data_IF_783171867228
#
_entry.id   IF_783171867228
#
_cell.length_a   1.000
_cell.length_b   1.000
_cell.length_c   1.000
_cell.angle_alpha   90.00
_cell.angle_beta   90.00
_cell.angle_gamma   90.00
#
_symmetry.space_group_name_H-M   'P 1'
#
loop_
_entity.id
_entity.type
_entity.pdbx_description
1 polymer ?
#
# COMPACT_ATOMS: atom_id res chain seq x y z
N UNK A 1 0.87 -11.74 -23.55
CA UNK A 1 1.96 -12.35 -22.84
C UNK A 1 2.10 -13.95 -22.65
N UNK A 2 3.06 -14.04 -22.43
CA UNK A 2 3.56 -15.90 -22.48
C UNK A 2 3.50 -16.47 -21.08
N UNK A 3 3.18 -16.89 -20.32
CA UNK A 3 3.34 -17.77 -19.76
C UNK A 3 4.77 -18.22 -19.33
N UNK A 4 4.85 -19.19 -20.04
CA UNK A 4 6.22 -20.17 -20.01
C UNK A 4 7.61 -19.00 -20.13
N UNK A 5 7.47 -17.50 -20.55
CA UNK A 5 8.54 -16.89 -20.52
C UNK A 5 8.52 -15.72 -19.49
N UNK A 6 7.28 -15.43 -18.91
CA UNK A 6 7.08 -14.39 -17.96
C UNK A 6 7.42 -14.78 -16.10
N UNK A 7 7.90 -14.08 -15.66
CA UNK A 7 8.24 -14.12 -14.75
C UNK A 7 6.54 -13.85 -13.62
N UNK A 8 6.91 -14.12 -12.23
CA UNK A 8 5.84 -14.18 -11.36
C UNK A 8 5.17 -12.10 -11.21
N UNK A 9 6.37 -11.28 -11.56
CA UNK A 9 5.70 -10.24 -11.41
C UNK A 9 5.21 -9.45 -12.48
N UNK A 10 5.49 -9.77 -13.66
CA UNK A 10 4.68 -9.44 -15.14
C UNK A 10 3.54 -10.29 -15.35
N UNK A 11 3.18 -11.68 -14.44
CA UNK A 11 2.26 -12.42 -15.13
C UNK A 11 0.73 -11.94 -13.98
N UNK A 12 1.27 -10.91 -12.79
CA UNK A 12 0.73 -9.88 -11.87
C UNK A 12 0.14 -9.01 -12.67
N UNK A 13 1.53 -8.13 -13.14
CA UNK A 13 0.96 -7.06 -13.46
C UNK A 13 0.14 -6.98 -15.02
N UNK A 14 0.40 -8.00 -15.79
CA UNK A 14 -0.73 -8.11 -17.16
C UNK A 14 -1.89 -9.33 -17.31
N UNK A 15 -1.77 -9.90 -15.99
CA UNK A 15 -2.34 -10.98 -15.64
C UNK A 15 -3.97 -10.94 -14.68
N UNK A 16 -4.76 -12.17 -14.07
CA UNK A 16 -5.82 -12.11 -13.18
C UNK A 16 -5.02 -13.58 -12.43
N UNK A 17 -5.34 -13.33 -11.09
CA UNK A 17 -5.27 -14.44 -10.17
C UNK A 17 -5.56 -16.37 -10.67
N UNK A 18 -6.16 -16.21 -11.76
CA UNK A 18 -6.17 -17.53 -12.59
C UNK A 18 -4.94 -17.58 -13.22
N UNK A 19 -4.38 -16.82 -13.79
CA UNK A 19 -2.88 -16.91 -14.52
C UNK A 19 -1.79 -16.61 -13.63
N UNK A 20 -1.91 -15.71 -12.60
CA UNK A 20 -1.09 -16.25 -11.02
C UNK A 20 -0.54 -18.43 -11.02
N UNK A 21 -2.36 -18.56 -10.82
CA UNK A 21 -2.43 -20.16 -10.54
C UNK A 21 -1.41 -20.63 -11.40
N UNK A 22 -2.17 -20.36 -12.51
CA UNK A 22 -1.33 -21.41 -14.07
C UNK A 22 0.40 -21.09 -13.61
N UNK A 23 0.97 -20.01 -13.74
CA UNK A 23 2.20 -19.96 -13.55
C UNK A 23 3.17 -20.81 -12.70
N UNK A 24 2.37 -20.67 -11.76
CA UNK A 24 2.90 -21.83 -10.48
C UNK A 24 3.04 -23.15 -10.93
N UNK A 25 1.75 -23.44 -11.85
CA UNK A 25 1.66 -25.42 -12.36
C UNK A 25 2.38 -24.81 -13.04
N UNK A 26 2.82 -24.08 -13.90
CA UNK A 26 3.82 -24.22 -14.90
C UNK A 26 5.68 -24.43 -14.76
N UNK A 27 5.41 -23.49 -13.76
CA UNK A 27 6.85 -23.79 -12.66
C UNK A 27 6.67 -24.80 -11.71
N UNK A 28 5.90 -25.51 -11.96
CA UNK A 28 5.98 -26.74 -10.66
C UNK A 28 6.19 -26.18 -9.16
N UNK A 29 5.42 -24.75 -9.11
CA UNK A 29 5.72 -24.75 -7.61
C UNK A 29 4.72 -24.50 -6.77
N UNK A 30 5.04 -24.58 -5.59
CA UNK A 30 3.72 -24.61 -4.74
C UNK A 30 3.74 -22.89 -4.07
N UNK A 31 2.58 -22.41 -3.62
CA UNK A 31 2.70 -21.13 -3.49
C UNK A 31 2.68 -20.39 -1.95
N UNK A 32 3.64 -21.15 -1.40
CA UNK A 32 4.67 -21.28 0.02
C UNK A 32 5.32 -20.79 -0.28
N UNK A 33 6.17 -21.48 -1.53
CA UNK A 33 7.77 -21.15 -1.68
C UNK A 33 7.94 -19.88 -2.50
N UNK A 34 6.70 -19.05 -2.76
CA UNK A 34 6.75 -17.61 -3.65
C UNK A 34 6.25 -16.52 -2.87
N UNK A 35 5.34 -16.67 -2.14
CA UNK A 35 4.43 -15.98 -1.42
C UNK A 35 5.03 -14.60 -0.81
N UNK A 36 6.32 -15.01 -0.39
CA UNK A 36 7.24 -13.84 -0.01
C UNK A 36 8.40 -14.12 -0.65
N UNK A 37 8.27 -13.87 -2.03
CA UNK A 37 9.38 -13.77 -3.36
C UNK A 37 9.53 -12.41 -3.58
N UNK A 38 10.59 -11.75 -3.78
CA UNK A 38 10.79 -10.40 -4.43
C UNK A 38 12.05 -10.46 -5.47
N UNK A 39 11.59 -9.47 -6.15
CA UNK A 39 12.23 -9.10 -7.55
C UNK A 39 13.50 -8.65 -7.61
N UNK A 40 14.32 -7.53 -8.85
CA UNK A 40 15.71 -7.22 -8.15
C UNK A 40 15.44 -5.92 -7.74
N UNK A 41 14.29 -5.57 -7.72
CA UNK A 41 14.07 -4.06 -7.56
C UNK A 41 13.57 -5.08 -5.50
N UNK A 42 13.51 -5.54 -5.13
CA UNK A 42 13.22 -5.54 -3.75
C UNK A 42 11.69 -5.28 -3.42
N UNK A 43 10.80 -5.33 -4.77
CA UNK A 43 9.44 -5.51 -4.91
C UNK A 43 8.48 -6.76 -4.36
N UNK A 44 7.77 -7.50 -3.78
CA UNK A 44 6.98 -8.77 -3.47
C UNK A 44 6.13 -8.60 -4.16
N UNK A 45 5.56 -10.26 -4.63
CA UNK A 45 4.52 -10.24 -5.32
C UNK A 45 3.37 -9.41 -4.53
N UNK A 46 3.10 -8.90 -3.34
CA UNK A 46 2.16 -8.49 -2.77
C UNK A 46 2.47 -7.02 -2.96
N UNK A 47 3.21 -6.30 -2.95
CA UNK A 47 3.44 -5.15 -3.58
C UNK A 47 3.08 -4.71 -5.24
N UNK A 48 3.68 -5.91 -5.71
CA UNK A 48 2.74 -5.68 -7.54
C UNK A 48 1.39 -5.59 -7.71
N UNK A 49 0.76 -6.53 -6.77
CA UNK A 49 -0.22 -6.67 -7.00
C UNK A 49 -0.99 -5.10 -6.32
N UNK A 50 -0.10 -4.08 -5.37
CA UNK A 50 -0.72 -3.36 -5.26
C UNK A 50 -0.57 -2.27 -6.18
N UNK A 51 0.71 -1.95 -6.93
CA UNK A 51 0.99 -1.24 -7.78
C UNK A 51 0.17 -1.73 -9.36
N UNK A 52 -0.15 -2.83 -9.46
CA UNK A 52 -0.82 -2.85 -10.56
C UNK A 52 -2.30 -3.45 -10.26
N UNK A 53 -3.08 -2.80 -9.61
CA UNK A 53 -4.26 -2.87 -8.94
C UNK A 53 -4.76 -4.26 -9.00
N UNK A 54 -4.27 -5.28 -8.71
CA UNK A 54 -4.84 -6.63 -8.53
C UNK A 54 -4.90 -7.30 -7.08
N UNK A 55 -5.66 -6.60 -6.46
CA UNK A 55 -6.59 -6.28 -5.07
C UNK A 55 -7.32 -7.98 -4.57
N UNK A 56 -7.70 -8.60 -6.04
CA UNK A 56 -8.40 -9.82 -5.92
C UNK A 56 -7.00 -10.63 -5.20
N UNK A 57 -5.78 -10.48 -6.27
CA UNK A 57 -4.55 -11.72 -5.93
C UNK A 57 -4.26 -10.58 -4.55
N UNK A 58 -3.98 -9.09 -4.13
CA UNK A 58 -3.29 -9.03 -2.95
C UNK A 58 -4.00 -9.84 -1.57
N UNK A 59 -5.21 -9.70 -1.31
CA UNK A 59 -6.09 -10.49 -0.49
C UNK A 59 -5.92 -11.46 -0.74
N UNK A 60 -5.79 -12.68 -2.05
CA UNK A 60 -5.45 -13.96 -1.75
C UNK A 60 -4.22 -14.12 -1.62
N UNK A 61 -2.86 -13.53 -1.94
CA UNK A 61 -1.24 -13.54 -0.82
C UNK A 61 -1.71 -13.22 0.48
N UNK A 62 -2.39 -12.24 1.16
CA UNK A 62 -2.17 -11.77 2.62
C UNK A 62 -3.40 -12.84 3.11
N UNK A 63 -4.71 -13.53 2.84
CA UNK A 63 -5.01 -14.59 3.14
C UNK A 63 -4.00 -15.67 3.02
N UNK A 64 -2.86 -15.63 2.57
CA UNK A 64 -1.44 -16.82 2.56
C UNK A 64 -0.23 -16.61 3.77
N UNK A 65 -0.56 -15.20 4.74
CA UNK A 65 0.18 -14.67 5.33
C UNK A 65 1.81 -14.42 4.55
N UNK A 66 1.22 -13.46 3.41
CA UNK A 66 2.10 -13.29 3.33
C UNK A 66 2.56 -11.68 3.90
N UNK A 67 4.13 -11.88 4.10
CA UNK A 67 4.94 -10.74 4.97
C UNK A 67 4.09 -9.22 4.16
N UNK A 68 4.03 -8.61 5.42
CA UNK A 68 4.25 -6.94 5.27
C UNK A 68 5.46 -6.23 5.53
N UNK A 69 5.61 -5.00 5.45
CA UNK A 69 6.55 -4.74 5.95
C UNK A 69 7.96 -4.80 4.61
N UNK A 70 7.51 -5.14 3.66
CA UNK A 70 8.53 -5.61 2.61
C UNK A 70 9.06 -4.09 2.31
N UNK A 71 10.44 -3.64 2.30
CA UNK A 71 11.27 -2.23 1.40
C UNK A 71 11.41 -2.48 0.25
N UNK A 72 11.35 -1.60 -1.09
CA UNK A 72 11.57 -1.61 -1.63
C UNK A 72 12.75 -1.29 -2.06
N UNK A 73 13.67 -1.36 -3.06
CA UNK A 73 14.66 -0.71 -3.15
C UNK A 73 14.95 0.96 -2.91
N UNK A 74 13.55 1.66 -3.63
CA UNK A 74 13.18 3.02 -3.58
C UNK A 74 13.01 3.14 -2.18
N UNK A 75 12.54 2.53 -1.58
CA UNK A 75 12.16 2.60 0.10
C UNK A 75 11.01 2.68 0.39
N UNK A 76 9.85 2.09 -0.33
CA UNK A 76 8.33 1.80 -0.29
C UNK A 76 8.09 0.94 0.37
N UNK A 77 7.31 0.96 0.87
CA UNK A 77 6.64 -0.60 1.43
C UNK A 77 5.13 -0.61 0.62
N UNK A 78 4.59 -1.64 0.99
CA UNK A 78 2.95 -1.96 0.55
C UNK A 78 2.08 -0.93 0.72
N UNK A 79 2.16 0.02 1.77
CA UNK A 79 1.15 1.26 2.12
C UNK A 79 1.34 2.72 1.08
N UNK A 80 2.77 2.94 1.13
CA UNK A 80 3.11 3.49 -0.20
C UNK A 80 2.47 3.22 -1.51
N UNK A 81 2.81 1.70 -2.41
CA UNK A 81 2.75 1.33 -2.93
C UNK A 81 0.73 1.36 -3.53
N UNK A 82 -0.11 1.06 -2.26
CA UNK A 82 -1.55 1.17 -2.07
C UNK A 82 -2.27 2.21 -2.10
N UNK A 83 -1.03 3.69 -1.50
CA UNK A 83 -1.78 5.13 -1.55
C UNK A 83 -2.02 5.42 -3.31
N UNK A 84 -1.26 4.95 -4.03
CA UNK A 84 -1.24 5.74 -5.36
C UNK A 84 -2.73 5.06 -6.09
N UNK A 85 -3.04 4.32 -5.42
CA UNK A 85 -4.83 3.22 -5.87
C UNK A 85 -5.69 3.11 -4.97
N UNK A 86 -5.18 4.02 -3.84
CA UNK A 86 -6.60 3.80 -2.74
C UNK A 86 -8.05 4.22 -2.78
N UNK A 87 -7.91 5.37 -4.12
CA UNK A 87 -9.51 5.77 -4.44
C UNK A 87 -9.92 4.55 -5.48
N UNK A 88 -9.54 3.51 -5.76
CA UNK A 88 -9.87 2.18 -6.83
C UNK A 88 -10.73 1.39 -6.05
N UNK A 89 -11.91 0.90 -6.24
CA UNK A 89 -12.56 -0.25 -6.19
C UNK A 89 -11.94 -1.37 -5.36
N UNK A 90 -11.98 -1.75 -4.09
CA UNK A 90 -11.42 -2.98 -3.18
C UNK A 90 -10.03 -2.29 -2.71
N UNK A 91 -9.72 -1.09 -2.83
CA UNK A 91 -8.54 -0.72 -2.21
C UNK A 91 -8.73 -0.55 -1.16
N UNK A 92 -9.63 0.04 -0.48
CA UNK A 92 -9.75 -0.18 1.35
C UNK A 92 -9.88 -1.64 2.00
N UNK A 93 -10.23 -2.38 1.38
CA UNK A 93 -10.68 -3.90 2.21
C UNK A 93 -8.82 -4.32 2.14
N UNK A 94 -7.59 -3.99 1.37
CA UNK A 94 -6.55 -4.29 1.18
C UNK A 94 -6.03 -3.51 2.09
N UNK A 95 -6.57 -2.60 2.15
CA UNK A 95 -5.81 -1.16 3.28
C UNK A 95 -6.18 -1.89 4.52
N UNK A 96 -7.44 -2.45 4.90
CA UNK A 96 -7.74 -2.40 6.07
C UNK A 96 -7.15 -4.37 6.59
N UNK A 97 -6.58 -4.75 5.98
CA UNK A 97 -5.76 -6.45 6.37
C UNK A 97 -4.11 -5.77 6.28
N UNK A 98 -3.86 -5.20 5.58
CA UNK A 98 -2.54 -3.93 5.78
C UNK A 98 -2.65 -3.62 7.42
N UNK A 99 -3.12 -2.86 7.44
CA UNK A 99 -3.48 -2.10 9.14
C UNK A 99 -3.79 -3.44 10.22
N UNK A 100 -4.54 -4.51 9.88
CA UNK A 100 -4.60 -5.75 11.13
C UNK A 100 -3.53 -6.29 11.28
N UNK A 101 -2.59 -6.53 10.14
CA UNK A 101 -0.68 -6.98 10.38
C UNK A 101 0.08 -5.68 10.45
N UNK A 102 -0.55 -4.46 11.15
CA UNK A 102 0.83 -3.59 11.13
C UNK A 102 1.84 -3.13 10.48
N UNK A 103 1.47 -2.88 9.36
CA UNK A 103 1.97 -2.07 7.94
C UNK A 103 2.93 -0.42 8.53
N UNK A 104 4.47 -0.70 8.43
CA UNK A 104 4.85 1.03 9.19
C UNK A 104 4.03 1.91 8.43
N UNK A 105 3.34 2.65 9.13
CA UNK A 105 2.68 4.04 8.50
C UNK A 105 3.49 5.32 8.59
N UNK A 106 4.48 4.99 9.14
CA UNK A 106 6.05 6.09 9.41
C UNK A 106 7.30 5.87 8.60
N UNK A 107 6.74 4.89 8.02
CA UNK A 107 8.33 4.81 6.47
C UNK A 107 8.12 5.65 5.96
N UNK A 108 9.17 6.51 5.99
CA UNK A 108 9.16 7.42 5.11
C UNK A 108 10.25 7.08 3.37
N UNK A 109 9.98 7.01 2.41
CA UNK A 109 10.37 7.02 1.32
C UNK A 109 11.77 7.82 1.02
N UNK A 110 12.86 7.10 0.30
CA UNK A 110 13.79 7.61 -0.63
C UNK A 110 14.15 9.02 -1.01
N UNK A 111 12.97 9.04 -2.15
CA UNK A 111 12.66 10.10 -2.79
C UNK A 111 12.76 11.19 -2.48
N UNK A 112 11.66 11.89 -1.61
CA UNK A 112 11.32 12.96 -1.40
C UNK A 112 11.14 12.96 0.20
N UNK A 113 11.22 11.62 0.65
CA UNK A 113 11.09 11.50 2.37
C UNK A 113 9.52 11.82 2.86
N UNK A 114 8.56 11.70 2.11
CA UNK A 114 6.69 11.40 2.25
C UNK A 114 6.95 10.01 3.61
N UNK A 115 6.25 10.41 4.75
CA UNK A 115 5.91 8.86 5.11
C UNK A 115 4.92 8.25 4.50
N UNK A 116 4.64 7.09 4.83
CA UNK A 116 3.35 6.22 3.91
C UNK A 116 1.88 6.82 4.57
N UNK A 117 1.62 6.93 5.79
CA UNK A 117 0.51 7.41 5.87
C UNK A 117 0.27 9.13 4.44
N UNK A 118 1.62 9.84 4.98
CA UNK A 118 1.43 11.10 4.41
C UNK A 118 1.13 10.76 2.85
N UNK A 119 1.70 9.90 2.16
CA UNK A 119 1.25 9.46 0.32
C UNK A 119 -0.18 9.38 0.59
N UNK A 120 -0.34 8.69 1.32
CA UNK A 120 -2.56 7.95 1.61
C UNK A 120 -3.07 8.64 1.12
N UNK A 121 -2.58 9.67 2.66
CA UNK A 121 -3.84 10.91 2.54
C UNK A 121 -3.52 11.79 1.54
N UNK A 122 -2.58 12.16 1.19
CA UNK A 122 -2.50 12.89 -0.10
C UNK A 122 -3.42 12.63 -1.55
N UNK A 123 -3.45 11.12 -1.76
CA UNK A 123 -3.97 10.74 -2.41
C UNK A 123 -5.77 10.56 -2.31
N UNK A 124 -6.02 10.42 -1.10
CA UNK A 124 -7.22 10.85 -0.65
C UNK A 124 -8.21 11.60 -0.63
N UNK A 125 -7.27 13.10 -0.37
CA UNK A 125 -7.13 14.45 -0.50
C UNK A 125 -7.63 14.74 -2.15
N UNK A 126 -7.02 14.41 -3.29
CA UNK A 126 -7.41 14.52 -4.53
C UNK A 126 -8.67 14.03 -4.72
N UNK A 127 -10.25 13.42 -4.48
CA UNK A 127 -11.18 12.76 -4.72
C UNK A 127 -12.14 13.19 -3.52
N UNK A 128 -11.35 13.34 -2.59
CA UNK A 128 -12.34 13.55 -1.21
C UNK A 128 -13.83 13.36 -0.89
N UNK A 129 -13.72 12.24 -1.16
CA UNK A 129 -14.59 10.75 -0.78
C UNK A 129 -14.90 11.09 0.81
N UNK A 130 -16.66 10.38 1.63
CA UNK A 130 -16.32 10.29 2.72
C UNK A 130 -15.95 9.32 2.75
N UNK A 131 -15.92 8.45 2.34
CA UNK A 131 -15.27 6.82 2.44
C UNK A 131 -13.84 7.09 2.79
N UNK A 132 -12.92 7.90 1.70
CA UNK A 132 -11.96 8.46 1.71
C UNK A 132 -11.43 8.91 3.42
N UNK A 133 -12.69 9.81 3.88
CA UNK A 133 -12.19 10.63 5.02
C UNK A 133 -12.47 9.94 6.04
N UNK A 134 -13.72 8.79 6.46
CA UNK A 134 -13.39 7.89 7.17
C UNK A 134 -12.11 7.21 7.52
N UNK A 135 -11.77 6.85 6.51
CA UNK A 135 -10.77 5.65 6.36
C UNK A 135 -9.26 6.52 6.46
N UNK A 136 -9.23 8.10 6.72
CA UNK A 136 -8.23 8.85 7.65
C UNK A 136 -8.54 8.49 9.04
N UNK A 137 -9.04 8.91 9.48
CA UNK A 137 -9.85 8.97 10.66
C UNK A 137 -9.26 7.49 11.20
N UNK A 138 -9.96 6.22 10.37
CA UNK A 138 -9.48 5.33 11.01
C UNK A 138 -8.02 5.29 11.10
N UNK A 139 -6.58 5.20 10.13
CA UNK A 139 -5.41 5.69 9.90
C UNK A 139 -5.04 6.36 11.54
N UNK A 140 -5.67 7.45 11.37
CA UNK A 140 -4.89 8.27 12.83
C UNK A 140 -5.31 8.19 13.58
N UNK A 141 -5.99 6.78 13.86
CA UNK A 141 -6.18 5.84 15.56
C UNK A 141 -4.98 4.95 15.35
N UNK A 142 -4.72 5.07 14.62
CA UNK A 142 -2.97 4.05 15.28
C UNK A 142 -2.16 4.89 15.02
N UNK A 143 -2.04 6.20 15.23
CA UNK A 143 -1.47 7.06 16.37
C UNK A 143 0.22 7.43 15.35
N UNK A 144 0.26 7.48 14.10
CA UNK A 144 1.16 7.64 12.88
C UNK A 144 1.83 9.35 13.82
N UNK A 145 3.04 9.02 13.58
CA UNK A 145 3.44 10.37 13.67
C UNK A 145 3.08 11.31 12.70
N UNK A 146 2.81 12.21 12.81
CA UNK A 146 1.96 13.07 11.85
C UNK A 146 2.86 14.73 12.36
N UNK A 147 3.96 14.99 12.77
CA UNK A 147 4.68 15.92 12.86
C UNK A 147 5.99 15.84 11.84
N UNK A 148 6.25 14.80 12.13
CA UNK A 148 7.49 14.68 11.06
C UNK A 148 7.69 15.42 9.78
N UNK A 149 8.59 16.03 9.01
CA UNK A 149 8.66 16.63 7.86
C UNK A 149 9.46 15.67 7.07
N UNK A 150 8.65 15.82 5.39
CA UNK A 150 9.32 15.20 4.49
C UNK A 150 10.56 16.63 3.92
N UNK A 151 11.15 16.28 2.59
CA UNK A 151 12.68 16.85 2.28
C UNK A 151 12.14 18.36 2.50
N UNK A 152 10.81 18.48 2.01
CA UNK A 152 9.94 19.75 1.85
C UNK A 152 9.60 20.42 2.96
N UNK A 153 9.80 20.12 4.31
CA UNK A 153 8.95 21.02 5.27
C UNK A 153 7.56 20.29 5.26
N UNK A 154 7.25 19.27 4.69
CA UNK A 154 6.09 19.43 5.01
C UNK A 154 5.71 17.73 5.93
N UNK A 155 5.05 18.03 6.70
CA UNK A 155 4.42 16.79 7.52
C UNK A 155 2.99 16.43 7.37
N UNK A 156 2.68 15.19 7.72
CA UNK A 156 1.37 14.63 7.99
C UNK A 156 0.27 16.12 8.29
N UNK A 157 0.67 16.70 9.61
CA UNK A 157 -0.43 17.73 10.02
C UNK A 157 -0.32 18.71 9.42
N UNK A 158 0.49 19.17 8.38
CA UNK A 158 0.31 20.60 7.43
C UNK A 158 -0.62 20.30 6.69
N UNK A 159 -0.34 19.12 6.08
CA UNK A 159 -1.20 18.78 4.99
C UNK A 159 -2.99 18.57 4.97
N UNK A 160 -3.12 18.00 6.15
CA UNK A 160 -4.49 18.12 6.97
C UNK A 160 -4.75 19.62 7.49
N UNK A 161 -3.93 20.48 7.66
CA UNK A 161 -4.76 21.60 8.36
C UNK A 161 -4.73 22.44 7.37
N UNK A 162 -3.76 22.16 6.00
CA UNK A 162 -3.75 23.02 4.70
C UNK A 162 -5.22 22.75 3.67
N UNK A 163 -5.46 21.24 3.77
CA UNK A 163 -6.60 20.85 3.03
C UNK A 163 -7.75 19.79 3.24
N UNK A 164 -6.94 19.17 4.94
CA UNK A 164 -8.49 18.45 5.70
C UNK A 164 -9.47 19.11 5.79
N UNK A 165 -10.51 18.08 6.14
CA UNK A 165 -11.98 18.44 6.87
C UNK A 165 -11.46 19.13 7.69
N UNK A 166 -12.59 19.96 8.40
CA UNK A 166 -12.65 20.03 9.85
C UNK A 166 -12.55 19.65 11.21
N UNK A 167 -13.23 17.90 10.79
CA UNK A 167 -13.59 16.55 11.30
C UNK A 167 -12.06 16.30 11.61
N UNK A 168 -11.07 15.98 10.33
CA UNK A 168 -9.60 15.63 10.45
C UNK A 168 -9.03 16.86 11.40
N UNK A 169 -9.15 17.63 11.10
CA UNK A 169 -8.22 18.92 11.80
C UNK A 169 -8.86 18.68 13.01
N UNK A 170 -10.38 18.86 13.67
CA UNK A 170 -10.49 18.31 15.08
C UNK A 170 -9.76 17.27 15.95
N UNK A 171 -9.68 16.05 15.07
CA UNK A 171 -9.10 14.63 15.41
C UNK A 171 -7.66 14.73 15.82
N UNK A 172 -6.74 15.37 14.68
CA UNK A 172 -5.48 16.10 15.05
C UNK A 172 -4.97 16.90 16.21
N UNK A 173 -5.93 18.01 16.01
CA UNK A 173 -5.79 18.94 17.19
C UNK A 173 -6.36 18.09 18.91
N UNK A 174 -6.85 16.84 18.53
CA UNK A 174 -7.30 15.81 20.03
C UNK A 174 -5.91 15.11 20.26
N UNK A 175 -5.11 14.71 19.21
CA UNK A 175 -3.94 13.81 19.48
C UNK A 175 -2.59 14.33 19.65
N UNK A 176 -2.50 15.65 19.36
CA UNK A 176 -1.41 16.83 20.02
C UNK A 176 -0.87 16.63 21.71
#
# INVERSE_FOLDING_TARGET
>A
MDIHKSDFWTVIKFGNLRKFMEKLNVENKAIEEVVNAVNENGISLLEESLISRKFDIALFLLGLDANVNIISNDGYNEWHFLAANINCIGAIDVANQLIERDVDLNLKDKKIGNSAIMSLVQEVLKERTKEGFDFILQCLEKRPNFNDENKFGYSLRKIIEERGTEDLKKVMEMMS
#
